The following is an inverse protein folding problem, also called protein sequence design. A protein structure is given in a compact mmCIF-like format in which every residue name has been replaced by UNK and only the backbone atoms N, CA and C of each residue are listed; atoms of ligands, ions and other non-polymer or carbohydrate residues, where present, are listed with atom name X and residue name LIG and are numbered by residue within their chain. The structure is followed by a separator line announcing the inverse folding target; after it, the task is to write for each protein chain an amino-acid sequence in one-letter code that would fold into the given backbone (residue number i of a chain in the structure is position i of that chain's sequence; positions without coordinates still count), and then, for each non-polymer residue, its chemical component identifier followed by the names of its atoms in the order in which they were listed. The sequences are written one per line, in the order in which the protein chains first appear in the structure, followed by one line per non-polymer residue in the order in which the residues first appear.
data_IF_346047247097
#
_entry.id   IF_346047247097
#
_cell.length_a   1.000
_cell.length_b   1.000
_cell.length_c   1.000
_cell.angle_alpha   90.00
_cell.angle_beta   90.00
_cell.angle_gamma   90.00
#
_symmetry.space_group_name_H-M   'P 1'
#
loop_
_entity.id
_entity.type
_entity.pdbx_description
1 polymer ?
#
# COMPACT_ATOMS: atom_id res chain seq x y z
N UNK A 1 58.41 31.41 22.91
CA UNK A 1 57.01 32.10 22.04
C UNK A 1 56.10 30.62 22.07
N UNK A 2 55.37 30.01 22.37
CA UNK A 2 54.94 29.05 22.19
C UNK A 2 53.48 28.81 22.20
N UNK A 3 52.62 28.41 21.02
CA UNK A 3 51.32 29.32 21.16
C UNK A 3 50.46 28.16 21.65
N UNK A 4 49.73 28.26 22.38
CA UNK A 4 48.80 27.26 22.88
C UNK A 4 47.29 27.28 22.52
N UNK A 5 47.18 26.25 21.03
CA UNK A 5 46.07 26.37 20.21
C UNK A 5 44.64 25.66 21.52
N UNK A 6 43.57 26.71 21.52
CA UNK A 6 42.35 25.95 21.94
C UNK A 6 41.38 25.40 21.28
N UNK A 7 41.49 23.68 21.35
CA UNK A 7 40.60 22.70 21.28
C UNK A 7 39.17 23.45 21.19
N UNK A 8 38.46 24.00 19.81
CA UNK A 8 36.73 24.10 20.52
C UNK A 8 36.28 22.40 20.13
N UNK A 9 35.63 22.07 20.74
CA UNK A 9 34.96 20.93 20.82
C UNK A 9 33.88 21.55 20.39
N UNK A 10 33.91 20.78 18.50
CA UNK A 10 31.99 21.07 17.85
C UNK A 10 31.18 19.98 18.46
N UNK A 11 30.24 20.91 19.50
CA UNK A 11 29.10 20.18 20.03
C UNK A 11 28.13 20.05 18.63
N UNK A 12 28.50 18.25 17.93
CA UNK A 12 27.44 17.62 17.29
C UNK A 12 25.98 17.52 17.78
N UNK A 13 25.09 18.71 16.99
CA UNK A 13 23.91 18.57 17.58
C UNK A 13 23.23 17.20 16.51
N UNK A 14 22.67 16.33 16.91
CA UNK A 14 21.86 15.33 16.63
C UNK A 14 20.60 16.05 16.07
N UNK A 15 20.31 16.27 15.23
CA UNK A 15 18.81 16.55 14.00
C UNK A 15 18.33 15.12 14.16
N UNK A 16 17.64 14.48 14.96
CA UNK A 16 16.52 13.49 14.41
C UNK A 16 15.42 14.50 13.81
N UNK A 17 15.69 14.43 12.71
CA UNK A 17 14.87 14.23 11.27
C UNK A 17 13.72 13.02 11.08
N UNK A 18 12.31 14.04 11.28
CA UNK A 18 11.08 13.00 11.10
C UNK A 18 11.58 12.59 9.44
N UNK A 19 12.14 11.54 9.14
CA UNK A 19 12.52 10.98 8.22
C UNK A 19 11.08 10.69 7.23
N UNK A 20 10.45 11.74 6.30
CA UNK A 20 9.02 11.09 5.55
C UNK A 20 10.11 9.86 4.51
N UNK A 21 9.17 9.07 4.73
CA UNK A 21 9.18 7.57 3.95
C UNK A 21 9.52 7.92 2.44
N UNK A 22 10.71 7.92 1.74
CA UNK A 22 11.21 8.34 0.46
C UNK A 22 11.50 6.77 -0.28
N UNK A 23 10.47 6.31 -1.07
CA UNK A 23 10.59 5.09 -1.00
C UNK A 23 11.27 4.23 -1.80
N UNK A 24 12.71 4.70 -2.53
CA UNK A 24 13.36 4.37 -3.18
C UNK A 24 13.99 3.11 -2.35
N UNK A 25 14.31 2.76 -1.30
CA UNK A 25 14.80 1.66 -0.28
C UNK A 25 14.07 0.24 -0.21
N UNK A 26 12.43 0.38 -0.15
CA UNK A 26 11.80 -0.98 0.30
C UNK A 26 11.48 -1.83 -0.57
N UNK A 27 11.72 -1.51 -1.93
CA UNK A 27 10.78 -2.35 -2.92
C UNK A 27 12.19 -3.35 -3.57
N UNK A 28 13.62 -3.06 -3.02
CA UNK A 28 14.65 -4.21 -2.88
C UNK A 28 14.72 -5.19 -1.89
N UNK A 29 14.03 -4.45 -1.12
CA UNK A 29 14.06 -4.94 0.53
C UNK A 29 12.28 -6.38 0.98
N UNK A 30 11.80 -6.12 -0.28
CA UNK A 30 10.30 -6.74 -0.84
C UNK A 30 10.72 -8.08 -1.46
N UNK A 31 11.97 -7.72 -2.55
CA UNK A 31 12.13 -8.87 -3.08
C UNK A 31 12.87 -10.15 -2.99
N UNK A 32 13.83 -10.04 -1.93
CA UNK A 32 14.20 -11.10 -1.25
C UNK A 32 13.82 -11.60 0.08
N UNK A 33 12.69 -10.74 0.37
CA UNK A 33 11.81 -12.06 1.62
C UNK A 33 11.18 -13.27 1.28
N UNK A 34 11.35 -14.17 2.02
CA UNK A 34 10.57 -15.21 2.12
C UNK A 34 8.93 -15.26 2.03
N UNK A 35 7.78 -14.99 1.91
CA UNK A 35 6.67 -15.23 1.79
C UNK A 35 5.74 -16.34 1.71
N UNK A 36 4.85 -16.05 3.16
CA UNK A 36 3.78 -17.24 3.33
C UNK A 36 2.29 -18.00 2.66
N UNK A 37 2.39 -17.31 1.61
CA UNK A 37 1.50 -17.36 -0.04
C UNK A 37 1.99 -16.49 -0.75
N UNK A 38 1.23 -17.27 -1.49
CA UNK A 38 0.67 -16.64 -2.84
C UNK A 38 0.28 -15.21 -3.02
N UNK A 39 -0.74 -14.92 -2.26
CA UNK A 39 -1.24 -13.97 -1.41
C UNK A 39 -0.30 -12.84 -1.39
N UNK A 40 0.02 -13.10 -0.43
CA UNK A 40 1.31 -12.44 0.27
C UNK A 40 2.40 -11.86 -0.89
N UNK A 41 2.92 -12.49 -1.42
CA UNK A 41 4.24 -12.50 -2.12
C UNK A 41 3.46 -11.43 -3.03
N UNK A 42 2.41 -11.22 -3.97
CA UNK A 42 1.21 -10.77 -4.96
C UNK A 42 0.99 -9.16 -4.07
N UNK A 43 0.74 -9.00 -3.09
CA UNK A 43 0.56 -7.67 -2.34
C UNK A 43 1.76 -6.76 -1.85
N UNK A 44 2.84 -7.80 -1.46
CA UNK A 44 4.49 -7.10 -1.50
C UNK A 44 5.24 -6.84 -2.51
N UNK A 45 4.73 -7.71 -4.02
CA UNK A 45 5.81 -7.07 -4.99
C UNK A 45 4.61 -6.86 -6.43
N UNK A 46 3.74 -7.21 -5.79
CA UNK A 46 2.82 -7.04 -7.32
C UNK A 46 3.15 -8.28 -8.62
N UNK A 47 4.27 -9.08 -7.59
CA UNK A 47 4.34 -10.64 -9.21
C UNK A 47 3.79 -11.49 -8.36
N UNK A 48 3.49 -12.38 -9.50
CA UNK A 48 2.30 -13.60 -10.05
C UNK A 48 3.45 -14.89 -9.37
N UNK A 49 2.65 -16.11 -9.61
CA UNK A 49 3.45 -17.32 -9.09
C UNK A 49 4.77 -17.42 -9.63
N UNK A 50 4.78 -17.25 -11.13
CA UNK A 50 6.36 -17.27 -11.87
C UNK A 50 7.22 -16.25 -11.99
N UNK A 51 6.95 -15.32 -10.60
CA UNK A 51 8.04 -14.27 -10.49
C UNK A 51 7.85 -12.90 -11.02
N UNK A 52 6.75 -13.50 -12.20
CA UNK A 52 6.56 -12.36 -13.62
C UNK A 52 5.99 -10.64 -12.43
N UNK A 53 6.32 -9.78 -13.03
CA UNK A 53 5.29 -8.72 -13.03
C UNK A 53 3.96 -8.61 -13.33
N UNK A 54 2.78 -8.37 -12.42
CA UNK A 54 1.40 -8.71 -12.73
C UNK A 54 1.49 -7.15 -13.52
N UNK A 55 0.82 -7.55 -15.12
CA UNK A 55 0.31 -6.12 -15.83
C UNK A 55 -0.90 -5.65 -14.79
N UNK A 56 -0.91 -4.44 -14.95
CA UNK A 56 -2.02 -2.92 -14.18
C UNK A 56 -2.21 -2.11 -15.65
N UNK A 57 -3.81 -1.34 -14.95
CA UNK A 57 -3.72 -0.38 -15.94
C UNK A 57 -4.24 1.01 -14.91
N UNK A 58 -3.93 1.93 -15.05
CA UNK A 58 -4.38 2.98 -13.71
C UNK A 58 -2.76 3.06 -12.97
N UNK A 59 -3.06 3.56 -12.11
CA UNK A 59 -2.06 3.71 -10.61
C UNK A 59 -1.37 5.15 -10.69
N UNK A 60 -0.17 5.62 -10.19
CA UNK A 60 0.11 6.26 -10.20
C UNK A 60 1.42 6.53 -10.80
N UNK A 61 2.05 7.46 -11.40
CA UNK A 61 3.18 7.71 -12.28
C UNK A 61 4.65 6.80 -11.73
N UNK A 62 5.04 6.88 -10.69
CA UNK A 62 5.71 6.13 -10.07
C UNK A 62 5.78 4.60 -10.46
N UNK A 63 4.50 3.92 -9.94
CA UNK A 63 4.32 2.60 -10.15
C UNK A 63 4.30 2.27 -11.51
N UNK A 64 3.70 2.89 -12.39
CA UNK A 64 3.93 2.98 -13.77
C UNK A 64 5.15 2.69 -14.42
N UNK A 65 5.68 3.45 -13.75
CA UNK A 65 7.79 3.25 -14.34
C UNK A 65 8.52 2.21 -13.27
N UNK A 66 8.20 2.11 -12.21
CA UNK A 66 8.95 1.20 -11.49
C UNK A 66 8.65 -0.19 -10.91
N UNK A 67 7.23 -0.49 -10.87
CA UNK A 67 6.38 -1.13 -10.83
C UNK A 67 6.10 -1.35 -9.14
N UNK A 68 6.24 -2.18 -8.37
CA UNK A 68 5.99 -2.37 -7.15
C UNK A 68 5.09 -3.03 -6.86
N UNK A 69 4.00 -2.80 -5.77
CA UNK A 69 2.96 -4.08 -4.95
C UNK A 69 1.72 -3.32 -4.16
N UNK A 70 1.11 -4.11 -4.19
CA UNK A 70 -0.20 -3.29 -3.17
C UNK A 70 0.16 -2.56 -2.25
N UNK A 71 1.16 -2.82 -1.07
CA UNK A 71 2.00 -2.78 0.04
C UNK A 71 2.89 -1.51 -0.56
N UNK A 72 2.80 -0.40 -1.67
CA UNK A 72 3.18 0.75 -1.91
C UNK A 72 2.53 1.74 -1.59
N UNK A 73 1.10 1.62 -1.38
CA UNK A 73 0.31 2.54 -1.21
C UNK A 73 -0.53 2.17 0.47
N UNK A 74 -0.74 0.97 0.27
CA UNK A 74 -1.52 0.28 1.85
C UNK A 74 -0.72 0.09 2.67
N UNK A 75 0.64 0.25 2.51
CA UNK A 75 1.35 -0.07 3.59
C UNK A 75 1.56 -1.56 4.27
N UNK A 76 2.70 -1.84 5.05
CA UNK A 76 2.64 -3.70 5.27
C UNK A 76 2.30 -4.10 5.90
N UNK A 77 1.75 -3.84 7.03
CA UNK A 77 0.48 -3.54 7.88
C UNK A 77 -0.83 -3.46 7.45
N UNK A 78 -1.28 -3.01 6.04
CA UNK A 78 -2.31 -3.04 5.43
C UNK A 78 -3.00 -1.25 6.06
N UNK A 79 -2.70 -0.70 6.69
CA UNK A 79 -2.92 0.37 7.39
C UNK A 79 -2.93 1.83 5.99
N UNK A 80 -3.05 1.64 4.91
CA UNK A 80 -3.16 2.58 3.91
C UNK A 80 -2.13 3.70 4.44
N UNK A 81 -3.01 5.06 4.02
CA UNK A 81 -2.36 6.30 4.44
C UNK A 81 -1.16 6.94 3.81
N UNK A 82 -0.82 5.90 2.70
CA UNK A 82 0.51 6.96 1.50
C UNK A 82 -0.36 7.71 0.27
N UNK A 83 0.21 8.99 0.21
CA UNK A 83 -0.61 10.07 -0.54
C UNK A 83 0.57 9.83 -1.52
N UNK A 84 -0.11 10.34 -2.83
CA UNK A 84 0.17 10.02 -4.22
C UNK A 84 1.08 11.68 -4.73
N UNK A 85 1.98 11.31 -5.40
CA UNK A 85 2.67 12.16 -6.01
C UNK A 85 2.12 12.62 -7.39
N UNK A 86 1.69 13.71 -8.06
CA UNK A 86 1.93 15.11 -7.16
C UNK A 86 0.05 15.21 -6.90
N UNK A 87 -0.23 14.18 -6.47
CA UNK A 87 -2.01 14.60 -6.39
C UNK A 87 -2.04 14.13 -4.68
N UNK A 88 -1.35 14.77 -3.89
CA UNK A 88 -1.42 14.54 -2.53
C UNK A 88 -2.49 14.55 -2.00
N UNK A 89 -3.96 14.91 -2.55
CA UNK A 89 -4.67 14.69 -1.88
C UNK A 89 -6.05 13.38 -1.85
N UNK A 90 -4.70 12.91 -2.74
CA UNK A 90 -5.80 11.27 -2.47
C UNK A 90 -4.51 10.27 -1.63
N UNK A 91 -5.50 9.74 -0.91
CA UNK A 91 -4.98 9.11 0.25
C UNK A 91 -5.29 7.30 -0.31
N UNK A 92 -4.34 6.40 -0.34
CA UNK A 92 -4.76 4.95 -0.04
C UNK A 92 -5.47 4.91 1.18
N UNK A 93 -6.53 4.39 0.70
CA UNK A 93 -7.63 3.63 2.12
C UNK A 93 -6.88 2.88 2.89
N UNK A 94 -6.89 2.21 4.41
CA UNK A 94 -6.57 0.96 4.81
C UNK A 94 -7.56 -0.54 4.12
N UNK A 95 -6.62 -1.57 4.36
CA UNK A 95 -7.25 -2.83 3.94
C UNK A 95 -7.05 -3.54 5.27
N UNK A 96 -7.14 -3.32 6.47
CA UNK A 96 -7.12 -4.02 7.25
C UNK A 96 -8.64 -4.74 7.55
N UNK A 97 -9.03 -5.91 8.34
CA UNK A 97 -10.45 -6.88 8.29
C UNK A 97 -11.30 -5.46 8.19
N UNK A 98 -11.27 -5.40 9.73
CA UNK A 98 -12.23 -3.83 9.93
C UNK A 98 -12.47 -2.81 8.74
N UNK A 99 -11.88 -2.43 8.06
CA UNK A 99 -11.87 -1.25 7.11
C UNK A 99 -12.69 -2.24 5.50
N UNK A 100 -12.41 -3.15 5.36
CA UNK A 100 -12.68 -4.18 4.71
C UNK A 100 -14.49 -4.53 4.99
N UNK A 101 -14.72 -4.16 6.40
CA UNK A 101 -16.06 -4.67 6.74
C UNK A 101 -16.41 -5.72 7.30
N UNK A 102 -15.42 -6.58 7.36
CA UNK A 102 -15.31 -8.41 7.60
C UNK A 102 -15.89 -8.26 9.60
N UNK A 103 -15.51 -7.49 10.15
CA UNK A 103 -15.64 -7.55 11.93
C UNK A 103 -17.20 -6.80 11.97
N UNK A 104 -17.95 -7.36 12.69
CA UNK A 104 -18.89 -7.61 12.99
C UNK A 104 -19.92 -6.21 12.99
N UNK A 105 -18.70 -5.27 13.47
CA UNK A 105 -19.59 -3.75 14.18
C UNK A 105 -19.77 -3.04 12.91
N UNK A 106 -20.43 -2.97 12.11
CA UNK A 106 -20.64 -2.13 10.64
C UNK A 106 -20.57 -0.69 10.51
N UNK A 107 -19.94 -0.17 11.40
CA UNK A 107 -19.78 1.41 11.92
C UNK A 107 -18.19 2.07 12.11
N UNK A 108 -17.22 2.27 10.92
CA UNK A 108 -16.22 2.87 11.54
C UNK A 108 -16.93 4.50 11.42
N UNK A 109 -16.44 4.66 13.07
CA UNK A 109 -16.44 6.07 13.40
C UNK A 109 -14.81 6.96 13.72
N UNK A 110 -14.19 7.00 12.16
CA UNK A 110 -13.13 6.96 12.37
C UNK A 110 -12.73 8.17 11.67
N UNK A 111 -13.17 9.05 11.55
CA UNK A 111 -13.03 10.54 10.88
C UNK A 111 -11.62 10.46 10.57
N UNK A 112 -10.98 10.69 9.36
CA UNK A 112 -10.08 12.06 8.82
C UNK A 112 -10.01 12.16 7.63
N UNK A 113 -10.68 13.59 7.45
CA UNK A 113 -10.41 14.33 6.02
C UNK A 113 -10.61 13.95 4.92
N UNK A 114 -11.56 13.34 4.12
CA UNK A 114 -11.89 12.92 2.97
C UNK A 114 -12.68 12.30 2.20
N UNK A 115 -13.79 12.26 2.28
CA UNK A 115 -14.90 11.21 1.60
C UNK A 115 -15.12 9.85 1.71
N UNK A 116 -15.53 10.08 3.29
CA UNK A 116 -15.90 9.01 4.52
C UNK A 116 -17.07 8.07 3.57
N UNK A 117 -17.40 7.19 3.12
CA UNK A 117 -18.23 6.86 2.09
C UNK A 117 -18.28 5.34 2.80
N UNK A 118 -19.49 5.03 3.62
CA UNK A 118 -20.00 3.54 4.21
C UNK A 118 -19.82 2.93 3.07
N UNK A 119 -18.89 1.87 2.71
CA UNK A 119 -19.23 0.99 1.54
C UNK A 119 -19.75 -0.36 1.98
N UNK A 120 -20.73 -0.57 1.26
CA UNK A 120 -20.96 -2.51 1.69
C UNK A 120 -19.66 -2.96 1.92
N UNK A 121 -19.86 -4.11 3.11
CA UNK A 121 -18.97 -5.21 3.49
C UNK A 121 -18.22 -5.56 2.29
N UNK A 122 -16.72 -6.02 2.39
CA UNK A 122 -16.26 -6.45 1.28
C UNK A 122 -16.28 -8.13 1.28
N UNK A 123 -16.98 -8.49 0.34
CA UNK A 123 -17.04 -10.40 -0.05
C UNK A 123 -15.83 -10.89 -0.77
N UNK A 124 -15.38 -11.76 -0.73
CA UNK A 124 -14.25 -12.44 -1.78
C UNK A 124 -14.72 -11.78 -3.09
N UNK A 125 -15.73 -12.02 -3.74
CA UNK A 125 -16.22 -11.35 -4.97
C UNK A 125 -16.45 -9.98 -5.34
N UNK A 126 -16.41 -9.29 -4.47
CA UNK A 126 -16.68 -8.18 -4.34
C UNK A 126 -15.18 -7.28 -4.54
N UNK A 127 -14.47 -7.79 -3.57
CA UNK A 127 -13.19 -7.36 -3.58
C UNK A 127 -12.03 -8.04 -4.66
N UNK A 128 -12.50 -9.39 -5.15
CA UNK A 128 -11.60 -9.60 -6.53
C UNK A 128 -12.22 -8.27 -7.45
N UNK A 129 -13.77 -8.01 -7.49
CA UNK A 129 -14.09 -7.17 -8.63
C UNK A 129 -13.29 -5.83 -8.26
N UNK A 130 -13.16 -5.22 -7.06
CA UNK A 130 -12.55 -3.78 -6.84
C UNK A 130 -11.08 -3.85 -7.42
N UNK A 131 -10.30 -4.83 -7.13
CA UNK A 131 -8.84 -5.24 -7.51
C UNK A 131 -8.83 -5.44 -9.20
N UNK A 132 -10.11 -6.09 -9.65
CA UNK A 132 -9.38 -6.22 -11.29
C UNK A 132 -10.14 -5.30 -12.07
N UNK A 133 -11.49 -4.49 -11.66
CA UNK A 133 -12.43 -3.85 -12.63
C UNK A 133 -12.33 -2.43 -11.77
N UNK A 134 -11.91 -2.02 -10.47
CA UNK A 134 -11.92 -0.78 -10.33
C UNK A 134 -13.37 -0.49 -9.59
N UNK A 135 -14.62 -1.97 -9.04
CA UNK A 135 -15.65 -1.13 -9.06
C UNK A 135 -15.65 -2.13 -7.70
N UNK A 136 -16.63 -1.05 -6.53
CA UNK A 136 -17.06 -0.87 -5.08
C UNK A 136 -18.18 -1.92 -4.80
N UNK A 137 -18.23 -2.58 -3.73
CA UNK A 137 -19.13 -3.35 -3.34
C UNK A 137 -20.68 -2.70 -4.02
N UNK A 138 -20.97 -1.15 -3.51
CA UNK A 138 -22.16 -0.59 -4.00
C UNK A 138 -22.11 -0.21 -5.43
N UNK A 139 -21.15 -1.08 -6.32
CA UNK A 139 -20.92 -0.34 -7.66
C UNK A 139 -20.35 0.96 -8.40
N UNK A 140 -19.96 1.91 -7.35
CA UNK A 140 -19.14 2.57 -7.54
C UNK A 140 -18.20 2.80 -7.91
N UNK A 141 -17.03 3.57 -8.50
CA UNK A 141 -15.52 3.26 -9.41
C UNK A 141 -14.76 4.22 -8.88
N UNK A 142 -13.84 3.20 -8.15
CA UNK A 142 -12.48 3.72 -7.39
C UNK A 142 -11.46 4.75 -8.39
N UNK A 143 -11.12 5.50 -7.67
CA UNK A 143 -10.23 6.37 -8.32
C UNK A 143 -9.16 5.55 -9.03
N UNK A 144 -8.56 5.98 -10.03
CA UNK A 144 -8.00 5.63 -11.24
C UNK A 144 -6.51 5.47 -10.81
N UNK A 145 -6.06 6.24 -9.54
CA UNK A 145 -4.93 6.21 -8.71
C UNK A 145 -4.90 4.57 -8.07
N UNK A 146 -5.56 4.04 -7.93
CA UNK A 146 -5.69 2.38 -7.48
C UNK A 146 -5.63 1.60 -8.84
N UNK A 147 -4.71 0.70 -9.10
CA UNK A 147 -4.52 -0.19 -10.51
C UNK A 147 -5.28 -1.17 -10.77
N UNK A 148 -5.58 -1.22 -11.62
CA UNK A 148 -6.88 -2.24 -11.90
C UNK A 148 -5.68 -3.68 -12.73
N UNK A 149 -5.55 -4.59 -11.52
CA UNK A 149 -4.79 -5.85 -12.14
C UNK A 149 -5.31 -6.61 -12.74
N UNK A 150 -4.20 -7.13 -13.90
CA UNK A 150 -4.57 -8.36 -15.02
C UNK A 150 -3.93 -9.97 -14.05
N UNK A 151 -4.87 -10.03 -13.09
CA UNK A 151 -4.57 -11.35 -12.32
C UNK A 151 -5.22 -12.43 -13.19
N UNK A 152 -4.46 -13.79 -13.04
CA UNK A 152 -5.52 -15.07 -13.18
C UNK A 152 -6.07 -15.18 -12.30
N UNK A 153 -6.95 -16.22 -12.06
CA UNK A 153 -7.90 -16.72 -11.30
C UNK A 153 -7.61 -17.05 -10.29
N UNK A 154 -6.18 -17.97 -10.13
CA UNK A 154 -5.94 -18.38 -8.79
C UNK A 154 -5.15 -17.34 -8.00
N UNK A 155 -3.84 -16.31 -8.75
CA UNK A 155 -3.78 -15.34 -8.47
C UNK A 155 -4.59 -13.96 -7.34
N UNK A 156 -5.74 -14.08 -7.98
CA UNK A 156 -6.81 -13.31 -7.74
C UNK A 156 -7.48 -13.74 -6.29
N UNK A 157 -7.92 -14.97 -6.67
CA UNK A 157 -8.17 -15.72 -5.16
C UNK A 157 -7.51 -15.62 -4.15
N UNK A 158 -5.49 -16.26 -4.51
CA UNK A 158 -4.38 -16.00 -3.58
C UNK A 158 -4.95 -14.68 -2.83
N UNK A 159 -4.48 -13.51 -3.74
CA UNK A 159 -4.60 -12.00 -3.22
C UNK A 159 -5.50 -11.69 -1.83
N UNK A 160 -7.07 -12.51 -2.70
CA UNK A 160 -7.77 -12.06 -1.97
C UNK A 160 -7.66 -12.89 -0.54
N UNK A 161 -7.48 -13.83 -0.69
CA UNK A 161 -7.70 -14.86 0.52
C UNK A 161 -6.78 -14.55 1.60
N UNK A 162 -5.30 -13.34 1.09
CA UNK A 162 -4.54 -13.15 1.91
C UNK A 162 -5.33 -11.84 2.55
N UNK A 163 -5.59 -11.22 1.97
CA UNK A 163 -6.43 -9.72 1.93
C UNK A 163 -7.42 -9.42 3.02
N UNK A 164 -8.46 -11.18 2.92
CA UNK A 164 -9.01 -11.10 3.88
C UNK A 164 -8.72 -11.93 5.42
N UNK A 165 -7.67 -12.12 5.47
CA UNK A 165 -7.07 -12.84 6.78
C UNK A 165 -7.00 -12.08 7.34
N UNK A 166 -7.24 -12.40 9.08
CA UNK A 166 -6.77 -11.40 10.19
C UNK A 166 -5.25 -10.75 10.24
#
# INVERSE_FOLDING_TARGET
MTLRIVGITALTTLLAGCGGHMHDGDDMAWQFREYSSLGEQIYFTGRGEDGRQIPFSGGHHHMRMHGGGCVTCHGADREGGQVMWPRFWVRAPALTPEALGLNESGAHEDGHADGDHEHEAYTAETLKRAIIEGVEPDGRRLDDAMPRWALSPAEAEALVAYLMSE
#
